data_IF_721823828873
#
_entry.id   IF_721823828873
#
_cell.length_a   1.000
_cell.length_b   1.000
_cell.length_c   1.000
_cell.angle_alpha   90.00
_cell.angle_beta   90.00
_cell.angle_gamma   90.00
#
_symmetry.space_group_name_H-M   'P 1'
#
loop_
_entity.id
_entity.type
_entity.pdbx_description
1 polymer ?
#
# COMPACT_ATOMS: atom_id res chain seq x y z
N UNK A 1 0.04 1.13 6.32
CA UNK A 1 -0.12 0.63 5.43
C UNK A 1 1.50 0.16 4.80
N UNK A 2 1.73 -0.76 4.21
CA UNK A 2 2.91 -1.30 3.99
C UNK A 2 4.19 -0.81 5.40
N UNK A 3 5.02 0.00 4.92
CA UNK A 3 6.51 0.25 5.73
C UNK A 3 5.93 2.12 6.06
N UNK A 4 4.80 2.54 5.58
CA UNK A 4 4.91 3.76 6.22
C UNK A 4 3.47 4.20 6.89
N UNK A 5 3.46 5.12 7.70
CA UNK A 5 2.70 5.37 8.14
C UNK A 5 1.72 7.07 7.30
N UNK A 6 0.11 6.53 7.49
CA UNK A 6 -0.75 7.68 7.05
C UNK A 6 -1.52 7.97 8.19
N UNK A 7 -1.56 9.30 8.50
CA UNK A 7 -2.62 9.75 9.70
C UNK A 7 -4.00 9.98 8.81
N UNK A 8 -4.29 9.66 7.78
CA UNK A 8 -5.51 9.62 7.22
C UNK A 8 -4.99 9.58 6.03
N UNK A 9 -6.45 9.32 5.01
CA UNK A 9 -6.42 8.88 3.44
C UNK A 9 -6.28 9.58 2.84
N UNK A 10 -6.38 11.08 2.93
CA UNK A 10 -5.67 12.05 2.01
C UNK A 10 -4.51 12.05 1.69
N UNK A 11 -3.55 11.76 2.88
CA UNK A 11 -2.18 12.01 2.83
C UNK A 11 -2.11 10.58 1.76
N UNK A 12 -2.34 9.51 2.10
CA UNK A 12 -2.27 8.10 1.60
C UNK A 12 -2.54 8.18 0.25
N UNK A 13 -4.10 9.03 -0.53
CA UNK A 13 -4.15 9.10 -1.60
C UNK A 13 -2.97 10.07 -2.11
N UNK A 14 -2.91 11.07 -1.35
CA UNK A 14 -1.50 12.05 -1.88
C UNK A 14 -0.15 11.15 -2.60
N UNK A 15 0.06 10.34 -1.19
CA UNK A 15 1.41 9.76 -1.75
C UNK A 15 0.96 8.48 -2.86
N UNK A 16 0.22 8.07 -3.29
CA UNK A 16 -0.19 7.09 -4.15
C UNK A 16 -0.31 8.18 -5.55
N UNK A 17 -0.70 8.95 -5.76
CA UNK A 17 -0.99 9.82 -6.89
C UNK A 17 0.87 10.61 -6.80
N UNK A 18 1.33 11.07 -6.12
CA UNK A 18 3.03 11.33 -6.24
C UNK A 18 4.08 10.45 -6.96
N UNK A 19 3.64 8.77 -6.83
CA UNK A 19 3.97 7.76 -7.07
C UNK A 19 3.46 7.40 -9.16
N UNK A 20 2.42 7.68 -8.98
CA UNK A 20 2.06 7.55 -10.37
C UNK A 20 2.61 9.18 -11.23
N UNK A 21 2.73 9.69 -10.93
CA UNK A 21 3.49 11.26 -11.28
C UNK A 21 4.76 11.11 -11.31
N UNK A 22 5.71 10.49 -10.67
CA UNK A 22 6.92 10.36 -10.71
C UNK A 22 7.54 9.60 -11.45
N UNK A 23 7.13 8.74 -11.80
CA UNK A 23 7.65 7.54 -12.72
C UNK A 23 7.32 7.37 -14.30
N UNK A 24 8.01 6.92 -14.37
CA UNK A 24 8.00 7.07 -15.92
C UNK A 24 7.24 6.28 -16.95
N UNK A 25 6.82 6.07 -17.96
CA UNK A 25 5.58 5.52 -18.80
C UNK A 25 6.46 3.84 -18.62
N UNK A 26 5.90 3.13 -18.31
CA UNK A 26 6.90 1.88 -18.41
C UNK A 26 7.60 1.26 -17.57
N UNK A 27 7.77 2.34 -16.48
CA UNK A 27 8.93 1.96 -15.42
C UNK A 27 8.00 0.97 -14.74
N UNK A 28 8.72 -0.23 -14.42
CA UNK A 28 8.82 -1.28 -12.76
C UNK A 28 9.19 -0.67 -11.94
N UNK A 29 8.40 -0.76 -10.39
CA UNK A 29 8.60 -0.24 -9.47
C UNK A 29 9.81 -1.34 -8.60
N UNK A 30 10.77 -0.78 -7.90
CA UNK A 30 11.61 -1.36 -7.64
C UNK A 30 10.51 -2.86 -6.57
N UNK A 31 10.68 -3.71 -6.70
CA UNK A 31 10.32 -4.87 -5.77
C UNK A 31 10.64 -4.37 -4.01
N UNK A 32 11.93 -4.43 -3.98
CA UNK A 32 12.22 -4.32 -2.77
C UNK A 32 12.22 -2.77 -1.90
N UNK A 33 11.62 -1.85 -2.97
CA UNK A 33 11.29 -0.13 -2.74
C UNK A 33 9.96 -0.08 -1.81
N UNK A 34 9.74 1.25 -1.33
CA UNK A 34 8.81 1.81 -0.52
C UNK A 34 7.70 1.67 -0.99
N UNK A 35 7.98 1.93 -2.42
CA UNK A 35 6.15 2.51 -3.33
C UNK A 35 5.73 1.09 -3.91
N UNK A 36 6.55 -0.07 -4.02
CA UNK A 36 6.07 -1.31 -4.87
C UNK A 36 5.16 -1.76 -3.61
N UNK A 37 6.11 -1.73 -2.14
CA UNK A 37 5.27 -2.40 -1.05
C UNK A 37 3.82 -1.44 -0.77
N UNK A 38 4.01 -0.42 -0.35
CA UNK A 38 2.65 0.80 -0.31
C UNK A 38 1.65 -0.06 -1.70
N UNK A 39 1.61 0.47 -2.37
CA UNK A 39 1.14 -0.19 -3.99
C UNK A 39 0.98 -1.02 -3.61
N UNK A 40 1.34 -1.92 -3.40
CA UNK A 40 1.06 -3.58 -2.84
C UNK A 40 0.32 -3.98 -1.99
N UNK A 41 0.15 -3.20 -0.63
CA UNK A 41 -0.93 -3.26 0.38
C UNK A 41 -1.65 -2.81 -0.01
N UNK A 42 -1.91 -1.55 -0.91
CA UNK A 42 -3.27 -0.93 -1.23
C UNK A 42 -3.88 -1.75 -2.47
N UNK A 43 -3.26 -2.78 -2.97
CA UNK A 43 -3.82 -3.84 -4.04
C UNK A 43 -4.70 -5.14 -2.93
N UNK A 44 -4.60 -5.26 -1.69
CA UNK A 44 -4.76 -6.22 -0.77
C UNK A 44 -6.66 -5.62 -0.89
N UNK A 45 -6.80 -4.29 -0.54
CA UNK A 45 -8.57 -3.66 -0.58
C UNK A 45 -9.26 -3.54 -1.81
N UNK A 46 -8.17 -4.08 -3.10
CA UNK A 46 -9.25 -3.85 -4.24
C UNK A 46 -10.36 -4.51 -4.18
N UNK A 47 -11.68 -4.21 -4.43
CA UNK A 47 -12.95 -4.79 -4.58
C UNK A 47 -13.04 -5.72 -4.96
N UNK A 48 -12.54 -6.52 -6.10
CA UNK A 48 -12.10 -7.62 -7.04
C UNK A 48 -11.14 -8.48 -6.02
N UNK A 49 -10.84 -8.30 -4.86
CA UNK A 49 -10.34 -9.12 -4.04
C UNK A 49 -9.44 -9.86 -3.85
N UNK A 50 -8.55 -10.89 -3.65
CA UNK A 50 -7.54 -11.67 -3.56
C UNK A 50 -7.20 -12.25 -4.84
N UNK A 51 -8.06 -12.59 -6.05
CA UNK A 51 -7.92 -12.74 -7.26
C UNK A 51 -7.58 -12.16 -8.10
N UNK A 52 -7.64 -10.86 -8.12
CA UNK A 52 -6.92 -10.20 -8.67
C UNK A 52 -5.31 -10.04 -8.87
N UNK A 53 -5.04 -10.19 -7.85
CA UNK A 53 -3.51 -10.03 -7.62
C UNK A 53 -2.33 -11.41 -7.05
N UNK A 54 -3.39 -12.57 -7.47
CA UNK A 54 -2.92 -13.83 -7.38
C UNK A 54 -1.96 -13.93 -8.46
N UNK A 55 -0.71 -14.35 -8.30
CA UNK A 55 0.37 -14.31 -8.87
C UNK A 55 1.27 -13.41 -8.99
N UNK A 56 1.47 -12.24 -8.92
CA UNK A 56 2.00 -10.77 -8.95
C UNK A 56 3.23 -11.03 -8.59
N UNK A 57 4.28 -11.06 -10.07
CA UNK A 57 5.55 -10.49 -10.31
C UNK A 57 6.02 -9.53 -10.24
N UNK A 58 5.37 -8.40 -10.57
CA UNK A 58 5.82 -6.90 -10.24
C UNK A 58 4.27 -6.00 -10.91
N UNK A 59 4.76 -5.03 -10.48
CA UNK A 59 4.10 -3.51 -10.43
C UNK A 59 4.93 -2.76 -11.17
N UNK A 60 4.16 -2.20 -12.66
CA UNK A 60 4.68 -1.18 -13.25
C UNK A 60 4.21 0.54 -13.14
N UNK A 61 4.54 1.57 -13.64
CA UNK A 61 3.50 2.58 -14.25
C UNK A 61 3.35 2.69 -15.69
N UNK A 62 2.19 2.87 -16.44
CA UNK A 62 2.07 3.54 -17.21
C UNK A 62 0.87 4.30 -17.84
N UNK A 63 0.67 4.81 -19.10
CA UNK A 63 -0.97 5.46 -19.45
C UNK A 63 -1.78 4.26 -19.68
N UNK A 64 -2.81 4.91 -19.16
CA UNK A 64 -3.85 3.96 -19.69
C UNK A 64 -3.96 3.80 -20.71
N UNK A 65 -4.69 2.85 -21.41
CA UNK A 65 -5.38 2.53 -22.76
C UNK A 65 -6.95 3.70 -22.38
N UNK A 66 -7.45 4.25 -21.98
CA UNK A 66 -8.55 4.78 -21.80
C UNK A 66 -8.28 6.35 -21.04
N UNK A 67 -7.67 6.55 -22.03
CA UNK A 67 -7.31 8.43 -21.61
C UNK A 67 -5.73 8.52 -21.07
N UNK A 68 -5.73 10.11 -20.88
CA UNK A 68 -4.55 10.50 -20.54
C UNK A 68 -4.37 10.41 -19.14
N UNK A 69 -4.84 9.13 -18.23
CA UNK A 69 -4.40 9.19 -17.03
C UNK A 69 -3.40 8.38 -16.78
N UNK A 70 -2.25 8.36 -15.87
CA UNK A 70 -1.90 7.42 -15.61
C UNK A 70 -2.41 6.17 -14.62
N UNK A 71 -2.01 4.95 -14.78
CA UNK A 71 -2.59 3.91 -14.15
C UNK A 71 -1.04 2.71 -13.80
N UNK A 72 -1.42 2.51 -12.44
CA UNK A 72 -0.69 1.01 -12.25
C UNK A 72 -1.05 -0.13 -12.80
N UNK A 73 0.09 -1.24 -13.50
CA UNK A 73 -0.12 -2.02 -13.83
C UNK A 73 0.34 -3.52 -13.39
N UNK A 74 -0.39 -4.23 -13.09
CA UNK A 74 -0.05 -5.44 -12.67
C UNK A 74 0.55 -6.47 -13.63
N UNK A 75 1.75 -7.09 -13.12
CA UNK A 75 2.15 -8.11 -13.55
C UNK A 75 2.22 -9.60 -13.20
N UNK A 76 1.55 -10.34 -13.59
CA UNK A 76 1.80 -11.20 -13.58
C UNK A 76 2.55 -12.87 -13.90
N UNK A 77 2.69 -13.62 -13.68
CA UNK A 77 3.20 -15.23 -14.06
C UNK A 77 2.93 -15.45 -15.02
N UNK A 78 3.97 -15.83 -16.51
CA UNK A 78 3.38 -15.70 -17.53
C UNK A 78 3.06 -14.66 -18.73
N UNK A 79 3.62 -13.56 -18.27
CA UNK A 79 3.61 -12.21 -18.65
C UNK A 79 2.69 -11.34 -19.35
N UNK A 80 1.39 -12.11 -18.25
CA UNK A 80 0.19 -10.87 -18.79
C UNK A 80 0.36 -10.04 -17.82
N UNK A 81 -0.56 -8.67 -18.68
CA UNK A 81 -0.22 -7.35 -18.01
C UNK A 81 -1.73 -7.10 -17.40
N UNK A 82 -1.97 -6.74 -16.14
CA UNK A 82 -3.45 -6.18 -15.82
C UNK A 82 -3.92 -4.84 -15.32
N UNK A 83 -4.66 -3.82 -15.76
CA UNK A 83 -3.81 -2.73 -15.17
C UNK A 83 -5.61 -2.50 -13.77
N UNK A 84 -5.22 -1.92 -12.79
CA UNK A 84 -5.83 -1.56 -11.72
C UNK A 84 -6.18 0.15 -11.65
N UNK A 85 -7.19 0.15 -11.12
CA UNK A 85 -7.12 1.53 -10.92
C UNK A 85 -7.27 1.87 -8.79
N UNK A 86 -5.67 2.99 -8.57
CA UNK A 86 -5.56 2.73 -7.11
C UNK A 86 -7.13 3.80 -6.76
N UNK A 87 -7.57 4.40 -7.44
CA UNK A 87 -8.69 4.87 -7.10
C UNK A 87 -9.48 3.86 -6.03
N UNK A 88 -10.02 2.76 -7.25
CA UNK A 88 -11.11 2.13 -6.44
C UNK A 88 -10.38 1.15 -5.02
N UNK A 89 -9.34 0.93 -4.82
CA UNK A 89 -8.45 0.78 -3.82
C UNK A 89 -8.14 1.50 -2.43
N UNK A 90 -8.62 2.93 -2.82
CA UNK A 90 -8.29 3.85 -2.08
C UNK A 90 -10.06 4.13 -1.35
N UNK A 91 -10.39 4.17 -2.70
CA UNK A 91 -11.80 4.51 -1.88
C UNK A 91 -12.50 2.86 -1.42
N UNK A 92 -12.37 1.82 -1.20
CA UNK A 92 -12.13 0.95 -0.35
C UNK A 92 -11.65 0.80 0.73
N UNK A 93 -10.44 1.22 1.38
CA UNK A 93 -10.18 1.76 2.13
C UNK A 93 -10.52 2.94 3.13
N UNK A 94 -11.22 4.07 2.04
CA UNK A 94 -11.83 5.22 3.39
C UNK A 94 -13.20 4.19 3.58
N UNK A 95 -13.85 3.20 3.05
CA UNK A 95 -15.44 2.76 3.18
C UNK A 95 -14.98 1.38 4.51
N UNK A 96 -13.65 1.16 4.72
CA UNK A 96 -13.55 0.66 5.55
C UNK A 96 -12.13 0.72 5.70
N UNK A 97 -11.94 1.29 6.38
CA UNK A 97 -10.49 1.85 7.35
C UNK A 97 -9.83 0.19 7.87
N UNK A 98 -8.68 0.02 7.48
CA UNK A 98 -7.84 -0.69 8.32
C UNK A 98 -7.62 0.00 9.59
N UNK A 99 -8.45 0.25 10.41
CA UNK A 99 -7.81 0.49 11.62
C UNK A 99 -6.88 -0.57 12.29
N UNK A 100 -5.42 -0.22 12.23
CA UNK A 100 -4.63 -0.45 13.52
C UNK A 100 -5.71 -1.16 14.71
N UNK A 101 -5.76 -2.09 14.99
CA UNK A 101 -6.04 -2.75 16.45
C UNK A 101 -4.41 -2.31 16.95
N UNK A 102 -4.93 -1.50 17.76
CA UNK A 102 -4.22 -0.87 18.68
C UNK A 102 -4.05 -1.69 19.53
N UNK A 103 -3.16 -2.59 19.51
CA UNK A 103 -2.88 -3.46 21.37
C UNK A 103 -3.23 -2.83 22.52
N UNK A 104 -4.20 -2.75 22.98
CA UNK A 104 -3.95 -2.31 24.34
C UNK A 104 -3.01 -2.44 24.75
N UNK A 105 -2.45 -1.70 25.11
CA UNK A 105 -0.69 -1.78 25.88
C UNK A 105 -0.93 -1.74 27.49
N UNK A 106 -1.05 -3.33 27.56
CA UNK A 106 -1.25 -3.52 29.43
C UNK A 106 -0.03 -2.28 30.20
N UNK A 107 -1.25 -1.85 30.90
CA UNK A 107 -0.21 -0.47 31.85
C UNK A 107 0.99 -1.71 32.37
N UNK A 108 2.36 -1.20 31.65
CA UNK A 108 3.39 -1.71 32.19
C UNK A 108 3.55 -0.65 33.71
N UNK A 109 3.21 -2.47 34.55
CA UNK A 109 3.48 -1.91 36.27
C UNK A 109 4.63 -1.74 36.63
N UNK A 110 5.53 -0.83 37.36
CA UNK A 110 7.16 -0.60 37.01
C UNK A 110 7.34 -2.06 38.45
N UNK A 111 8.00 -2.86 37.69
CA UNK A 111 8.30 -3.98 39.11
C UNK A 111 9.68 -3.14 39.80
N UNK A 112 9.44 -2.86 40.89
CA UNK A 112 10.61 -2.23 42.25
C UNK A 112 11.57 -3.41 42.54
N UNK A 113 12.36 -3.10 42.57
CA UNK A 113 13.53 -3.30 43.15
C UNK A 113 14.49 -2.75 43.11
N UNK A 114 14.60 -2.96 44.64
CA UNK A 114 15.53 -2.67 45.42
C UNK A 114 16.48 -1.41 45.08
N UNK A 115 16.97 -0.60 46.21
CA UNK A 115 18.05 0.15 46.51
C UNK A 115 18.57 -0.25 48.11
N UNK A 116 19.11 -0.55 48.46
CA UNK A 116 19.96 -0.37 49.60
C UNK A 116 21.03 0.47 49.81
N UNK A 117 21.31 1.34 50.57
CA UNK A 117 22.62 1.70 50.84
C UNK A 117 22.25 2.77 51.76
N UNK A 118 22.25 3.14 53.28
CA UNK A 118 23.26 3.77 53.97
C UNK A 118 23.08 3.40 55.36
#
# INVERSE_FOLDING_TARGET
>A
IGTSHFNNVAMLRGRVKEILNSRSDGEVLKPDGSDFKLIKCLLEFHPSGKEKFEGLVGIKVAKSSQGDSRCFYMMKEGGVEEDFSAKKCLDAVELNPPYVQVEEKKPHVPSAAAATAA
#
